data_IF_536262256483
#
_entry.id   IF_536262256483
#
_cell.length_a   1.000
_cell.length_b   1.000
_cell.length_c   1.000
_cell.angle_alpha   90.00
_cell.angle_beta   90.00
_cell.angle_gamma   90.00
#
_symmetry.space_group_name_H-M   'P 1'
#
loop_
_entity.id
_entity.type
_entity.pdbx_description
1 polymer ?
#
# COMPACT_ATOMS: atom_id res chain seq x y z
N UNK A 1 -2.60 8.38 -4.77
CA UNK A 1 -3.12 7.59 -4.46
C UNK A 1 -3.58 6.17 -5.10
N UNK A 2 -2.75 5.04 -4.69
CA UNK A 2 -2.60 3.33 -5.41
C UNK A 2 -3.37 2.90 -4.13
N UNK A 3 -4.38 2.08 -4.65
CA UNK A 3 -5.12 0.78 -3.78
C UNK A 3 -4.83 -0.31 -4.84
N UNK A 4 -4.53 -1.62 -3.45
CA UNK A 4 -4.57 -2.83 -3.80
C UNK A 4 -2.98 -3.44 -4.04
N UNK A 5 -3.31 -4.51 -3.99
CA UNK A 5 -2.07 -5.37 -3.57
C UNK A 5 -1.24 -5.13 -5.02
N UNK A 6 -1.91 -5.24 -5.97
CA UNK A 6 -1.54 -5.87 -7.45
C UNK A 6 -0.64 -3.98 -8.38
N UNK A 7 -1.60 -3.06 -7.71
CA UNK A 7 -1.33 -1.59 -7.94
C UNK A 7 0.18 -1.11 -7.24
N UNK A 8 0.01 -1.53 -5.83
CA UNK A 8 1.01 -1.02 -4.94
C UNK A 8 2.38 -1.67 -5.65
N UNK A 9 2.07 -3.25 -5.58
CA UNK A 9 3.40 -3.64 -6.32
C UNK A 9 3.97 -3.15 -7.54
N UNK A 10 3.45 -2.54 -8.35
CA UNK A 10 3.26 -1.85 -9.56
C UNK A 10 4.50 -0.52 -9.41
N UNK A 11 3.81 0.15 -8.48
CA UNK A 11 4.33 0.70 -7.90
C UNK A 11 5.79 1.56 -7.02
N UNK A 12 5.94 -0.07 -6.76
CA UNK A 12 7.23 -0.04 -5.92
C UNK A 12 8.34 -0.48 -6.60
N UNK A 13 7.93 -1.23 -7.55
CA UNK A 13 8.79 -1.96 -8.77
C UNK A 13 9.04 -0.65 -9.65
N UNK A 14 8.32 0.07 -9.87
CA UNK A 14 8.75 1.61 -10.60
C UNK A 14 9.56 2.52 -10.17
N UNK A 15 9.69 2.27 -8.40
CA UNK A 15 10.24 3.31 -7.63
C UNK A 15 8.99 5.04 -7.04
N UNK A 16 8.25 4.51 -7.46
CA UNK A 16 7.14 5.37 -7.36
C UNK A 16 6.49 5.52 -5.87
N UNK A 17 6.24 4.72 -5.33
CA UNK A 17 5.69 4.62 -3.82
C UNK A 17 6.17 4.87 -3.21
N UNK A 18 5.74 6.74 -2.13
CA UNK A 18 6.66 6.83 -1.46
C UNK A 18 6.08 6.72 -0.10
N UNK A 19 4.79 6.48 0.51
CA UNK A 19 4.80 5.91 2.01
C UNK A 19 3.21 4.59 1.50
N UNK A 20 3.37 3.35 1.68
CA UNK A 20 3.04 2.16 1.81
C UNK A 20 2.17 1.83 2.96
N UNK A 21 0.99 1.58 3.10
CA UNK A 21 -0.56 1.27 4.41
C UNK A 21 -0.39 0.04 3.74
N UNK A 22 -0.24 -0.70 5.16
CA UNK A 22 -0.87 -2.42 4.72
C UNK A 22 -1.69 -2.66 5.86
N UNK A 23 -3.06 -3.29 6.12
CA UNK A 23 -3.88 -3.31 6.69
C UNK A 23 -3.38 -4.66 7.81
N UNK A 24 -3.20 -4.72 8.84
CA UNK A 24 -2.99 -5.43 9.93
C UNK A 24 -3.61 -6.52 9.91
N UNK A 25 -4.88 -6.58 9.85
CA UNK A 25 -6.24 -7.99 9.52
C UNK A 25 -6.00 -9.17 7.83
N UNK A 26 -5.69 -8.14 7.40
CA UNK A 26 -5.49 -8.15 5.89
C UNK A 26 -4.60 -9.88 6.27
N UNK A 27 -5.09 -10.41 4.59
CA UNK A 27 -4.25 -12.10 4.63
C UNK A 27 -2.78 -11.72 4.26
N UNK A 28 -1.91 -12.35 5.53
CA UNK A 28 -0.54 -12.06 5.72
C UNK A 28 0.27 -12.52 4.23
N UNK A 29 -0.56 -13.62 3.59
CA UNK A 29 -0.40 -13.84 2.28
C UNK A 29 -0.16 -12.44 1.26
N UNK A 30 -0.53 -12.07 1.37
CA UNK A 30 -0.56 -10.91 0.52
C UNK A 30 -0.14 -9.54 1.18
N UNK A 31 -0.17 -9.41 2.07
CA UNK A 31 0.86 -8.13 3.02
C UNK A 31 2.28 -8.09 3.29
N UNK A 32 2.48 -9.65 3.36
CA UNK A 32 4.29 -9.54 3.72
C UNK A 32 4.84 -9.85 2.71
N UNK A 33 4.55 -10.13 1.76
CA UNK A 33 5.53 -9.89 0.53
C UNK A 33 5.41 -8.25 -0.04
N UNK A 34 4.51 -7.61 0.02
CA UNK A 34 4.35 -6.27 0.09
C UNK A 34 5.66 -5.30 0.97
N UNK A 35 4.98 -6.13 2.33
CA UNK A 35 6.21 -5.53 3.38
C UNK A 35 7.93 -5.82 3.33
N UNK A 36 7.99 -6.73 2.67
CA UNK A 36 9.21 -7.11 2.31
C UNK A 36 10.13 -6.44 0.83
N UNK A 37 9.10 -5.90 0.04
CA UNK A 37 9.33 -5.19 -0.94
C UNK A 37 9.54 -3.84 -0.21
N UNK A 38 8.89 -3.06 0.62
CA UNK A 38 9.02 -1.84 1.05
C UNK A 38 10.72 -1.71 1.96
N UNK A 39 10.73 -2.70 2.69
CA UNK A 39 12.06 -2.65 3.59
C UNK A 39 13.06 -2.86 2.13
N UNK A 40 13.32 -3.60 1.07
CA UNK A 40 13.90 -3.89 -0.19
C UNK A 40 14.34 -2.24 -0.90
N UNK A 41 13.06 -1.64 -0.98
CA UNK A 41 13.11 -0.48 -1.94
C UNK A 41 13.54 0.59 -0.55
N UNK A 42 13.21 0.51 0.08
CA UNK A 42 13.75 1.45 1.60
C UNK A 42 12.49 2.53 1.27
N UNK A 43 11.47 2.02 1.32
CA UNK A 43 9.93 2.56 1.09
C UNK A 43 9.46 2.83 2.44
N UNK A 44 8.58 3.91 3.05
CA UNK A 44 7.90 3.82 4.28
C UNK A 44 6.67 2.98 4.47
N UNK A 45 6.81 2.63 5.44
CA UNK A 45 5.53 1.57 5.71
C UNK A 45 4.91 1.87 7.04
N UNK A 46 3.48 1.89 6.85
CA UNK A 46 2.57 2.47 7.77
C UNK A 46 1.89 1.28 7.82
N UNK A 47 1.29 0.08 9.13
CA UNK A 47 0.42 -0.64 9.31
C UNK A 47 -0.78 0.02 10.16
N UNK A 48 -1.83 -0.11 9.34
CA UNK A 48 -3.46 0.51 9.80
C UNK A 48 -3.85 -0.79 10.39
N UNK A 49 -4.66 -0.60 11.13
CA UNK A 49 -5.41 -1.51 12.01
C UNK A 49 -6.28 -2.60 11.15
N UNK A 50 -7.62 -1.85 10.64
CA UNK A 50 -8.17 -3.19 9.76
C UNK A 50 -8.51 -2.43 8.03
N UNK A 51 -8.66 -3.68 7.39
CA UNK A 51 -8.68 -3.16 5.89
C UNK A 51 -10.09 -2.22 6.03
N UNK A 52 -10.95 -2.02 6.50
CA UNK A 52 -12.11 -1.47 6.40
C UNK A 52 -11.53 0.20 6.91
N UNK A 53 -10.69 0.50 7.79
CA UNK A 53 -9.98 1.86 8.08
C UNK A 53 -9.19 2.28 6.95
N UNK A 54 -8.35 1.44 6.43
CA UNK A 54 -7.75 1.64 4.96
C UNK A 54 -8.29 1.93 4.23
N UNK A 55 -9.78 1.25 3.65
CA UNK A 55 -10.46 1.51 2.72
C UNK A 55 -10.86 2.71 3.06
N UNK A 56 -11.32 3.21 4.20
CA UNK A 56 -12.33 4.65 4.47
C UNK A 56 -11.30 5.59 4.17
N UNK A 57 -9.56 5.56 4.18
CA UNK A 57 -8.87 6.35 4.48
C UNK A 57 -8.56 7.01 2.46
N UNK A 58 -9.03 5.76 2.14
CA UNK A 58 -8.52 5.95 0.58
C UNK A 58 -9.80 6.44 0.27
N UNK A 59 -10.90 6.47 0.51
CA UNK A 59 -12.46 6.82 0.44
C UNK A 59 -12.95 5.87 -0.44
N UNK A 60 -12.77 4.73 -0.02
CA UNK A 60 -13.56 3.73 -1.18
C UNK A 60 -14.73 2.73 0.16
N UNK A 61 -15.81 2.53 -0.39
CA UNK A 61 -16.61 1.84 0.30
C UNK A 61 -16.34 -0.05 0.78
N UNK A 62 -15.21 -0.40 0.10
CA UNK A 62 -14.78 -1.50 0.48
C UNK A 62 -13.56 -1.67 1.35
N UNK A 63 -12.99 -2.60 2.09
CA UNK A 63 -11.78 -2.57 2.84
C UNK A 63 -10.51 -2.70 1.46
N UNK A 64 -9.42 -2.45 2.05
CA UNK A 64 -8.32 -2.03 1.16
C UNK A 64 -7.05 -2.97 2.23
N UNK A 65 -6.83 -3.89 2.00
CA UNK A 65 -5.47 -4.41 2.21
C UNK A 65 -3.54 -3.85 2.12
N UNK A 66 -4.32 -3.16 1.09
CA UNK A 66 -2.67 -2.42 0.71
C UNK A 66 -3.30 -1.17 -0.23
N UNK A 67 -2.11 -0.33 0.46
CA UNK A 67 -2.34 1.24 -0.66
C UNK A 67 -1.02 1.59 -0.49
N UNK A 68 -1.03 2.87 -1.35
CA UNK A 68 0.77 3.76 -1.02
C UNK A 68 -0.04 5.09 -2.23
N UNK A 69 0.27 6.08 -1.22
CA UNK A 69 0.55 7.36 -1.98
C UNK A 69 1.65 6.94 -3.09
N UNK A 70 2.34 7.90 -3.95
CA UNK A 70 2.83 7.99 -5.31
C UNK A 70 3.32 9.43 -5.71
N UNK A 71 4.34 9.26 -6.22
CA UNK A 71 4.90 10.43 -6.58
C UNK A 71 3.89 10.87 -7.66
N UNK A 72 3.66 12.23 -8.34
CA UNK A 72 2.91 12.51 -9.23
C UNK A 72 4.38 13.44 -10.18
N UNK A 73 4.50 13.37 -11.56
CA UNK A 73 5.20 14.08 -12.38
C UNK A 73 4.15 14.93 -13.06
N UNK A 74 4.75 16.53 -12.74
CA UNK A 74 3.76 17.34 -13.26
C UNK A 74 5.02 18.17 -14.07
N UNK A 75 4.54 18.29 -15.59
CA UNK A 75 5.18 19.25 -16.56
C UNK A 75 4.13 20.06 -16.67
#
# INVERSE_FOLDING_TARGET
MVVGAKQLRKALASGRAQHVFLAENADPAITEPLADLCVAAGTELTWVASMADLGRACGIEVGAAAAATVAQLRF
#
